data_IF_185315848772
#
_entry.id   IF_185315848772
#
_cell.length_a   1.000
_cell.length_b   1.000
_cell.length_c   1.000
_cell.angle_alpha   90.00
_cell.angle_beta   90.00
_cell.angle_gamma   90.00
#
_symmetry.space_group_name_H-M   'P 1'
#
loop_
_entity.id
_entity.type
_entity.pdbx_description
1 polymer ?
#
# COMPACT_ATOMS: atom_id res chain seq x y z
N UNK A 1 -18.54 2.48 16.13
CA UNK A 1 -18.25 3.74 16.69
C UNK A 1 -16.64 3.90 16.66
N UNK A 2 -15.45 3.55 16.94
CA UNK A 2 -14.03 4.44 17.24
C UNK A 2 -13.83 4.50 15.69
N UNK A 3 -14.75 3.79 14.69
CA UNK A 3 -14.07 3.85 13.25
C UNK A 3 -14.33 5.02 12.42
N UNK A 4 -15.77 5.56 13.01
CA UNK A 4 -16.23 6.92 12.23
C UNK A 4 -15.87 7.80 13.02
N UNK A 5 -15.26 9.48 12.34
CA UNK A 5 -15.33 10.78 12.70
C UNK A 5 -16.31 11.13 13.00
N UNK A 6 -16.42 11.98 13.81
CA UNK A 6 -17.45 12.70 14.62
C UNK A 6 -17.44 14.10 14.88
N UNK A 7 -18.38 14.63 14.75
CA UNK A 7 -18.15 16.30 14.99
C UNK A 7 -18.16 16.72 16.90
N UNK A 8 -17.11 17.22 17.04
CA UNK A 8 -16.90 17.58 18.39
C UNK A 8 -18.05 18.47 18.92
N UNK A 9 -18.04 19.33 18.10
CA UNK A 9 -19.06 20.22 17.98
C UNK A 9 -19.88 21.00 16.91
N UNK A 10 -21.21 21.80 17.18
CA UNK A 10 -21.67 22.24 15.90
C UNK A 10 -21.10 22.96 15.34
N UNK A 11 -21.12 22.62 13.70
CA UNK A 11 -20.88 23.92 12.71
C UNK A 11 -21.01 23.84 11.31
N UNK A 12 -20.02 25.06 10.42
CA UNK A 12 -20.35 25.07 8.73
C UNK A 12 -19.46 23.99 8.33
N UNK A 13 -19.20 23.05 7.96
CA UNK A 13 -17.97 22.42 6.74
C UNK A 13 -17.21 23.53 5.79
N UNK A 14 -15.98 24.00 6.50
CA UNK A 14 -15.60 25.40 5.16
C UNK A 14 -14.99 24.61 4.47
N UNK A 15 -14.35 23.42 4.61
CA UNK A 15 -13.50 22.57 3.62
C UNK A 15 -13.67 21.17 3.94
N UNK A 16 -13.90 20.20 2.91
CA UNK A 16 -13.59 18.71 3.10
C UNK A 16 -13.21 18.48 1.78
N UNK A 17 -11.96 17.83 1.60
CA UNK A 17 -11.01 17.04 1.07
C UNK A 17 -10.39 15.68 1.42
N UNK A 18 -9.96 14.83 1.38
CA UNK A 18 -10.04 13.61 1.02
C UNK A 18 -9.12 13.08 1.98
N UNK A 19 -8.29 14.00 2.97
CA UNK A 19 -7.34 13.67 3.88
C UNK A 19 -8.10 14.91 5.31
N UNK A 20 -8.75 15.90 4.93
CA UNK A 20 -8.80 16.70 6.18
C UNK A 20 -10.50 17.29 5.77
N UNK A 21 -11.54 17.74 7.26
CA UNK A 21 -12.57 18.21 7.28
C UNK A 21 -12.13 19.06 8.31
N UNK A 22 -12.79 20.49 7.84
CA UNK A 22 -12.72 21.75 8.53
C UNK A 22 -14.08 21.66 8.83
N UNK A 23 -14.60 22.36 9.95
CA UNK A 23 -15.72 22.61 10.84
C UNK A 23 -15.52 23.99 11.75
N UNK A 24 -16.19 24.77 10.74
CA UNK A 24 -16.32 26.04 11.59
C UNK A 24 -17.46 26.42 12.52
N UNK A 25 -17.63 27.27 13.32
CA UNK A 25 -18.32 27.71 14.09
C UNK A 25 -18.08 28.62 15.40
N UNK A 26 -19.19 29.18 16.27
CA UNK A 26 -18.75 29.79 17.14
C UNK A 26 -19.24 28.96 18.62
N UNK A 27 -18.59 28.88 19.60
CA UNK A 27 -19.24 28.90 21.41
C UNK A 27 -19.00 29.85 21.85
N UNK A 28 -19.51 30.00 23.64
CA UNK A 28 -19.34 30.34 23.85
C UNK A 28 -17.64 31.14 24.34
N UNK A 29 -16.70 30.51 24.14
CA UNK A 29 -15.59 30.26 24.32
C UNK A 29 -15.07 31.55 23.35
N UNK A 30 -16.15 32.03 21.63
CA UNK A 30 -15.96 32.56 20.89
C UNK A 30 -15.81 31.84 19.71
N UNK A 31 -15.52 32.39 18.26
CA UNK A 31 -14.76 31.56 16.89
C UNK A 31 -14.18 30.35 16.97
N UNK A 32 -14.10 29.16 16.71
CA UNK A 32 -13.56 28.06 16.33
C UNK A 32 -13.41 27.82 14.62
N UNK A 33 -12.17 26.78 14.77
CA UNK A 33 -12.05 25.90 13.44
C UNK A 33 -11.68 24.72 14.07
N UNK A 34 -12.24 23.40 13.80
CA UNK A 34 -12.27 22.25 13.92
C UNK A 34 -11.53 21.14 12.71
N UNK A 35 -10.36 20.93 13.19
CA UNK A 35 -9.73 20.29 11.97
C UNK A 35 -10.03 18.21 12.50
N UNK A 36 -10.46 17.79 11.44
CA UNK A 36 -10.52 16.24 11.80
C UNK A 36 -9.09 15.59 10.56
N UNK A 37 -8.83 14.61 10.76
CA UNK A 37 -7.63 14.25 10.00
C UNK A 37 -8.40 13.29 9.72
N UNK A 38 -8.64 12.47 8.17
CA UNK A 38 -9.36 11.30 7.54
C UNK A 38 -7.85 10.36 7.19
N UNK A 39 -7.99 9.07 7.41
CA UNK A 39 -7.54 8.13 7.45
C UNK A 39 -7.57 7.25 5.84
N UNK A 40 -6.27 7.06 5.21
CA UNK A 40 -6.76 6.30 3.96
C UNK A 40 -5.55 5.40 3.71
N UNK A 41 -5.67 4.23 3.26
CA UNK A 41 -4.66 3.24 3.22
C UNK A 41 -3.93 3.21 3.98
N UNK A 42 -4.23 3.33 5.43
CA UNK A 42 -3.52 2.74 6.90
C UNK A 42 -3.67 0.89 6.47
N UNK A 43 -2.48 0.52 7.33
CA UNK A 43 -2.17 -1.00 6.94
C UNK A 43 -2.89 -1.26 8.27
N UNK A 44 -3.54 -2.50 8.61
CA UNK A 44 -4.26 -3.46 9.71
C UNK A 44 -3.38 -4.60 9.83
N UNK A 45 -3.75 -4.95 10.81
CA UNK A 45 -2.49 -5.77 11.54
C UNK A 45 -2.50 -7.57 11.04
N UNK A 46 -3.83 -7.48 10.04
CA UNK A 46 -3.87 -8.15 8.65
C UNK A 46 -3.58 -8.05 7.05
N UNK A 47 -2.66 -7.22 7.12
CA UNK A 47 -2.80 -6.57 6.18
C UNK A 47 -3.58 -6.21 5.01
N UNK A 48 -4.48 -6.00 6.17
CA UNK A 48 -5.87 -5.30 4.75
C UNK A 48 -5.98 -3.58 5.21
N UNK A 49 -5.95 -2.79 4.05
CA UNK A 49 -6.05 -1.68 4.52
C UNK A 49 -7.72 -1.20 5.15
N UNK A 50 -7.22 -0.39 5.95
CA UNK A 50 -8.24 0.73 6.72
C UNK A 50 -8.33 1.99 5.93
N UNK A 51 -9.18 2.70 5.73
CA UNK A 51 -9.27 3.83 4.95
C UNK A 51 -11.00 4.45 5.54
N UNK A 52 -11.07 5.60 5.81
CA UNK A 52 -12.55 6.91 6.02
C UNK A 52 -13.13 7.31 4.90
N UNK A 53 -14.25 7.09 4.73
CA UNK A 53 -15.03 7.76 3.48
C UNK A 53 -15.60 9.07 4.41
N UNK A 54 -15.71 10.31 3.62
CA UNK A 54 -16.26 11.20 4.04
C UNK A 54 -17.57 11.48 3.53
N UNK A 55 -18.44 11.85 4.81
CA UNK A 55 -19.88 11.27 4.93
C UNK A 55 -20.56 12.89 4.78
N UNK A 56 -20.44 13.79 4.31
CA UNK A 56 -20.17 15.42 4.57
C UNK A 56 -19.72 16.56 3.50
N UNK A 57 -20.59 17.04 2.86
CA UNK A 57 -20.14 18.32 1.78
C UNK A 57 -19.41 19.58 2.11
N UNK A 58 -18.93 20.45 1.55
CA UNK A 58 -18.33 21.72 1.93
C UNK A 58 -19.82 22.63 1.83
N UNK A 59 -19.99 23.23 2.77
CA UNK A 59 -21.20 24.02 2.94
C UNK A 59 -22.46 23.30 3.68
N UNK A 60 -22.52 22.63 4.26
CA UNK A 60 -23.15 21.63 5.09
C UNK A 60 -23.12 21.65 6.60
N UNK A 61 -23.99 22.20 7.82
CA UNK A 61 -23.90 22.65 8.68
C UNK A 61 -23.83 20.83 8.98
N UNK A 62 -23.29 20.52 10.37
CA UNK A 62 -23.12 19.43 11.43
C UNK A 62 -23.50 19.39 12.85
N UNK A 63 -24.60 18.90 13.45
CA UNK A 63 -24.80 19.00 14.87
C UNK A 63 -23.53 18.29 15.66
N UNK A 64 -23.22 18.55 17.05
CA UNK A 64 -22.22 17.83 17.86
C UNK A 64 -22.94 16.37 17.78
N UNK A 65 -21.32 15.45 17.57
CA UNK A 65 -21.41 13.96 17.36
C UNK A 65 -22.41 13.50 16.10
N UNK A 66 -22.50 14.28 15.08
CA UNK A 66 -22.43 13.69 13.97
C UNK A 66 -21.39 13.12 13.14
N UNK A 67 -21.70 12.11 12.38
CA UNK A 67 -20.93 11.11 11.84
C UNK A 67 -20.40 11.89 10.42
N UNK A 68 -18.94 12.75 10.70
CA UNK A 68 -18.54 13.23 9.19
C UNK A 68 -17.45 12.74 8.43
N UNK A 69 -17.27 11.46 8.78
CA UNK A 69 -16.58 10.42 7.91
C UNK A 69 -16.82 9.11 8.49
N UNK A 70 -17.39 8.08 7.49
CA UNK A 70 -17.65 6.81 7.82
C UNK A 70 -16.28 6.24 7.86
N UNK A 71 -16.21 4.70 8.94
CA UNK A 71 -15.31 3.84 8.62
C UNK A 71 -15.67 2.56 7.66
N UNK A 72 -14.38 2.02 7.38
CA UNK A 72 -14.35 1.38 6.35
C UNK A 72 -15.50 0.02 6.04
N UNK A 73 -16.16 -0.29 7.07
CA UNK A 73 -17.53 -1.28 7.80
C UNK A 73 -18.83 0.12 7.90
N UNK A 74 -18.61 0.76 7.52
CA UNK A 74 -19.66 1.65 7.52
C UNK A 74 -20.25 2.11 6.55
N UNK A 75 -21.83 2.44 6.27
CA UNK A 75 -22.63 3.57 5.94
C UNK A 75 -23.52 4.13 6.17
N UNK A 76 -23.17 5.68 5.89
CA UNK A 76 -24.33 6.65 6.37
C UNK A 76 -24.44 6.88 7.99
N UNK A 77 -22.96 6.59 8.60
CA UNK A 77 -23.09 6.44 10.29
C UNK A 77 -23.88 5.37 10.53
N UNK A 78 -23.76 3.91 9.92
CA UNK A 78 -24.62 2.71 10.46
C UNK A 78 -23.49 1.59 9.86
N UNK A 79 -23.70 0.50 10.56
CA UNK A 79 -22.74 -0.61 10.46
C UNK A 79 -23.24 -1.04 9.13
N UNK A 80 -22.22 -1.76 7.88
CA UNK A 80 -22.71 -1.92 7.45
C UNK A 80 -21.83 -3.14 6.80
N UNK A 81 -21.31 -4.20 7.15
CA UNK A 81 -20.10 -5.65 6.98
C UNK A 81 -21.13 -6.76 6.07
N UNK A 82 -19.79 -6.73 4.70
CA UNK A 82 -20.03 -7.51 3.54
C UNK A 82 -20.94 -7.33 2.66
N UNK A 83 -21.55 -8.27 1.97
CA UNK A 83 -22.41 -7.63 0.99
C UNK A 83 -23.33 -8.62 0.81
N UNK A 84 -24.56 -8.39 0.66
CA UNK A 84 -26.31 -9.66 0.65
C UNK A 84 -25.86 -10.25 -0.55
N UNK A 85 -25.82 -11.08 -1.31
CA UNK A 85 -25.60 -11.40 -2.78
C UNK A 85 -27.02 -12.53 -3.03
N UNK A 86 -27.15 -12.73 -4.04
CA UNK A 86 -28.92 -13.80 -4.02
C UNK A 86 -27.86 -15.07 -4.92
N UNK A 87 -28.23 -16.15 -4.13
CA UNK A 87 -27.83 -17.31 -3.81
C UNK A 87 -28.42 -18.13 -4.53
N UNK A 88 -28.17 -19.00 -5.98
CA UNK A 88 -28.78 -20.17 -6.29
C UNK A 88 -28.44 -21.44 -5.63
N UNK A 89 -29.19 -22.27 -5.08
CA UNK A 89 -28.18 -23.86 -4.68
C UNK A 89 -28.76 -24.74 -5.99
N UNK A 90 -28.54 -25.11 -7.04
CA UNK A 90 -28.68 -25.55 -7.95
C UNK A 90 -27.26 -25.98 -8.76
N UNK A 91 -27.49 -27.40 -9.50
CA UNK A 91 -26.28 -27.78 -10.20
C UNK A 91 -26.63 -27.29 -12.04
N UNK A 92 -25.43 -26.42 -12.11
CA UNK A 92 -25.15 -25.67 -13.26
C UNK A 92 -24.04 -26.55 -14.19
N UNK A 93 -24.81 -27.13 -15.52
CA UNK A 93 -23.85 -27.74 -16.28
C UNK A 93 -22.45 -28.49 -15.64
N UNK A 94 -22.42 -28.60 -14.71
CA UNK A 94 -21.29 -29.31 -14.23
C UNK A 94 -20.01 -28.41 -13.81
N UNK A 95 -20.40 -26.84 -14.20
CA UNK A 95 -19.34 -26.00 -13.43
C UNK A 95 -19.31 -25.96 -12.21
N UNK A 96 -20.22 -26.38 -11.53
CA UNK A 96 -20.17 -26.28 -9.91
C UNK A 96 -19.83 -27.40 -9.17
N UNK A 97 -19.28 -28.13 -9.59
CA UNK A 97 -19.16 -29.86 -9.22
C UNK A 97 -18.05 -29.50 -7.62
N UNK A 98 -18.38 -30.13 -7.21
CA UNK A 98 -18.01 -30.30 -5.68
C UNK A 98 -17.71 -29.21 -5.05
N UNK A 99 -16.41 -28.80 -4.62
CA UNK A 99 -16.28 -27.11 -3.76
C UNK A 99 -16.18 -25.96 -4.98
N UNK A 100 -16.48 -25.86 -6.18
CA UNK A 100 -16.84 -25.18 -7.35
C UNK A 100 -17.98 -24.05 -6.83
N UNK A 101 -17.87 -23.13 -7.32
CA UNK A 101 -18.94 -21.90 -7.12
C UNK A 101 -18.85 -21.23 -8.54
N UNK A 102 -19.57 -20.93 -9.14
CA UNK A 102 -19.67 -20.04 -10.38
C UNK A 102 -20.41 -18.43 -9.85
N UNK A 103 -20.13 -17.36 -10.38
CA UNK A 103 -19.92 -16.07 -9.86
C UNK A 103 -20.18 -15.46 -11.10
N UNK A 104 -21.62 -14.22 -10.85
CA UNK A 104 -21.95 -13.63 -11.44
C UNK A 104 -20.44 -12.39 -12.25
N UNK A 105 -20.22 -12.22 -12.94
CA UNK A 105 -19.30 -11.26 -13.74
C UNK A 105 -19.68 -10.06 -12.98
N UNK A 106 -20.88 -9.71 -12.44
CA UNK A 106 -21.57 -8.54 -12.18
C UNK A 106 -20.62 -7.79 -10.87
N UNK A 107 -20.38 -9.19 -9.96
CA UNK A 107 -19.19 -8.98 -8.48
C UNK A 107 -18.19 -8.91 -8.89
N UNK A 108 -17.85 -8.82 -9.97
CA UNK A 108 -16.36 -8.11 -10.16
C UNK A 108 -16.78 -6.84 -10.60
N UNK A 109 -17.37 -6.32 -11.48
CA UNK A 109 -18.01 -5.34 -12.13
C UNK A 109 -18.15 -3.84 -10.86
N UNK A 110 -18.81 -4.31 -9.79
CA UNK A 110 -19.32 -3.51 -8.72
C UNK A 110 -18.36 -4.07 -7.81
N UNK A 111 -17.10 -4.27 -7.98
CA UNK A 111 -16.00 -4.46 -6.64
C UNK A 111 -16.46 -5.14 -5.59
N UNK A 112 -17.85 -5.81 -5.00
CA UNK A 112 -18.71 -6.17 -4.56
C UNK A 112 -17.54 -7.08 -3.06
N UNK A 113 -16.97 -7.77 -3.36
CA UNK A 113 -16.15 -8.52 -2.27
C UNK A 113 -14.17 -8.29 -2.76
N UNK A 114 -14.32 -7.21 -3.81
CA UNK A 114 -13.09 -6.65 -3.56
C UNK A 114 -12.19 -6.14 -2.39
N UNK A 115 -11.01 -6.39 -1.70
CA UNK A 115 -10.15 -6.47 -0.95
C UNK A 115 -8.75 -5.55 -1.25
N UNK A 116 -8.74 -4.91 -0.63
CA UNK A 116 -6.85 -3.94 -1.14
C UNK A 116 -6.42 -4.73 0.13
N UNK A 117 -5.05 -5.25 0.00
CA UNK A 117 -4.22 -5.93 1.16
C UNK A 117 -2.85 -4.85 1.03
N UNK A 118 -2.39 -4.58 1.80
CA UNK A 118 -0.69 -3.41 2.12
C UNK A 118 -0.02 -4.34 2.31
N UNK A 119 1.02 -4.75 1.89
CA UNK A 119 1.99 -5.36 2.24
C UNK A 119 3.64 -4.27 2.50
N UNK A 120 3.93 -4.55 3.35
CA UNK A 120 5.38 -3.69 3.98
C UNK A 120 6.58 -4.91 4.14
N UNK A 121 7.81 -3.93 3.57
CA UNK A 121 8.99 -4.79 3.50
C UNK A 121 9.74 -3.86 3.80
N UNK A 122 10.86 -4.52 4.50
CA UNK A 122 12.07 -3.56 5.37
C UNK A 122 13.11 -4.29 4.88
N UNK A 123 14.63 -3.66 4.40
CA UNK A 123 15.18 -3.94 4.04
C UNK A 123 16.60 -3.57 5.26
N UNK A 124 17.26 -4.09 5.69
CA UNK A 124 18.26 -3.16 6.20
C UNK A 124 19.79 -3.21 5.54
N UNK A 125 20.98 -2.81 5.74
CA UNK A 125 22.27 -2.56 5.66
C UNK A 125 22.59 -2.46 6.57
N UNK A 126 23.81 -4.05 6.78
CA UNK A 126 24.65 -4.70 7.64
C UNK A 126 26.13 -3.89 7.58
N UNK A 127 26.91 -3.44 8.05
CA UNK A 127 28.31 -3.85 8.69
C UNK A 127 28.64 -4.82 9.10
N UNK A 128 29.35 -5.69 7.76
CA UNK A 128 30.37 -6.72 7.90
C UNK A 128 31.88 -6.55 8.10
N UNK A 129 32.20 -7.58 7.95
CA UNK A 129 33.65 -7.73 8.43
C UNK A 129 34.40 -7.45 6.83
N UNK A 130 34.50 -6.97 5.52
CA UNK A 130 34.59 -6.82 4.74
C UNK A 130 34.23 -5.85 3.84
N UNK A 131 33.41 -4.95 4.74
CA UNK A 131 32.63 -3.52 3.84
C UNK A 131 31.00 -3.88 4.37
N UNK A 132 30.80 -2.29 4.41
CA UNK A 132 29.30 -2.61 4.45
C UNK A 132 28.06 -2.94 2.99
N UNK A 133 27.01 -3.46 3.89
CA UNK A 133 26.28 -3.14 2.73
C UNK A 133 25.24 -2.30 2.85
N UNK A 134 24.99 -2.07 0.87
CA UNK A 134 24.58 -0.77 0.49
C UNK A 134 23.60 -0.69 -0.32
N UNK A 135 22.82 0.00 -0.33
CA UNK A 135 21.34 0.26 -1.54
C UNK A 135 21.58 1.18 -2.33
N UNK A 136 21.51 0.31 -3.52
CA UNK A 136 22.10 1.19 -4.53
C UNK A 136 21.59 0.93 -6.00
N UNK A 137 21.48 1.94 -6.70
CA UNK A 137 20.64 1.03 -8.15
C UNK A 137 22.02 0.31 -9.34
N UNK A 138 23.08 0.78 -9.23
CA UNK A 138 24.11 0.03 -9.36
C UNK A 138 24.13 -1.22 -9.40
N UNK A 139 23.57 -2.23 -10.33
CA UNK A 139 23.55 -3.88 -9.40
C UNK A 139 24.18 -4.60 -10.42
N UNK A 140 25.27 -5.46 -10.14
CA UNK A 140 26.12 -6.37 -10.92
C UNK A 140 24.94 -7.19 -11.74
N UNK A 141 25.37 -7.84 -12.77
CA UNK A 141 24.42 -8.63 -13.10
C UNK A 141 22.52 -8.16 -14.13
N UNK A 142 21.98 -7.07 -13.55
CA UNK A 142 21.15 -6.75 -14.16
C UNK A 142 21.39 -5.35 -14.73
N UNK A 143 20.83 -6.21 -15.84
CA UNK A 143 20.04 -5.06 -17.09
C UNK A 143 19.25 -3.80 -16.74
N UNK A 144 20.05 -2.31 -17.17
CA UNK A 144 19.18 -1.59 -16.75
C UNK A 144 18.09 -1.07 -17.19
N UNK A 145 17.72 -1.72 -18.28
CA UNK A 145 15.98 -1.62 -18.64
C UNK A 145 15.26 -2.11 -17.16
N UNK A 146 15.92 -3.45 -16.70
CA UNK A 146 14.81 -4.08 -15.28
C UNK A 146 15.35 -3.08 -14.03
N UNK A 147 16.24 -2.50 -14.12
CA UNK A 147 16.21 -0.77 -12.90
C UNK A 147 15.55 0.03 -13.42
N UNK A 148 15.02 0.65 -14.58
CA UNK A 148 14.65 2.05 -14.87
C UNK A 148 13.48 2.28 -13.76
N UNK A 149 12.57 1.75 -12.94
CA UNK A 149 11.63 1.97 -11.86
C UNK A 149 12.01 2.21 -10.56
N UNK A 150 13.95 1.78 -10.33
CA UNK A 150 13.94 2.45 -9.60
C UNK A 150 14.39 3.84 -9.45
N UNK A 151 14.55 5.04 -8.33
CA UNK A 151 14.91 6.07 -7.98
C UNK A 151 16.97 5.87 -7.89
N UNK A 152 17.48 7.20 -8.20
CA UNK A 152 18.56 7.30 -7.88
C UNK A 152 19.40 6.28 -6.74
N UNK A 153 18.52 6.28 -5.66
CA UNK A 153 19.12 5.95 -4.71
C UNK A 153 18.96 4.38 -4.54
N UNK A 154 17.99 3.80 -5.82
CA UNK A 154 17.71 2.17 -5.64
C UNK A 154 16.93 2.03 -5.20
N UNK A 155 15.47 3.04 -4.60
CA UNK A 155 14.29 2.72 -3.93
C UNK A 155 13.39 2.69 -4.85
N UNK A 156 12.49 1.85 -5.35
CA UNK A 156 11.66 1.82 -6.18
C UNK A 156 10.66 3.11 -5.73
N UNK A 157 10.32 3.78 -7.39
CA UNK A 157 9.50 5.33 -7.18
C UNK A 157 8.12 4.92 -6.67
N UNK A 158 7.82 5.80 -5.86
CA UNK A 158 6.16 5.72 -5.81
C UNK A 158 5.40 5.94 -6.70
N UNK A 159 4.24 5.33 -7.12
CA UNK A 159 3.58 4.96 -7.92
C UNK A 159 3.46 4.19 -9.06
N UNK A 160 4.45 3.38 -9.17
CA UNK A 160 5.05 2.35 -9.58
C UNK A 160 4.24 1.22 -9.60
N UNK A 161 3.60 0.34 -10.68
CA UNK A 161 3.08 -0.67 -10.60
C UNK A 161 4.37 -1.45 -10.72
N UNK A 162 4.11 -2.42 -9.69
CA UNK A 162 5.07 -3.65 -9.37
C UNK A 162 4.70 -5.45 -9.75
N UNK A 163 5.22 -5.75 -10.38
CA UNK A 163 5.05 -7.43 -10.78
C UNK A 163 5.91 -8.37 -9.82
N UNK A 164 5.68 -9.66 -10.09
CA UNK A 164 5.85 -10.89 -9.35
C UNK A 164 7.83 -10.78 -9.98
N UNK A 165 8.39 -10.80 -9.17
CA UNK A 165 10.11 -10.70 -10.08
C UNK A 165 10.93 -9.76 -9.88
N UNK A 166 10.02 -8.29 -9.63
CA UNK A 166 10.91 -6.82 -9.97
C UNK A 166 11.51 -6.81 -8.56
N UNK A 167 11.99 -5.82 -9.07
CA UNK A 167 13.26 -5.33 -7.93
C UNK A 167 12.93 -4.42 -7.34
N UNK A 168 12.34 -4.30 -6.09
CA UNK A 168 12.16 -3.11 -5.14
C UNK A 168 12.77 -2.12 -4.23
N UNK A 169 14.00 -3.05 -4.06
CA UNK A 169 15.32 -2.21 -3.58
C UNK A 169 16.66 -3.07 -4.36
N UNK A 170 17.64 -1.93 -4.26
CA UNK A 170 18.27 -2.18 -4.72
C UNK A 170 19.33 -2.53 -3.94
N UNK A 171 20.25 -3.93 -3.64
CA UNK A 171 21.18 -4.11 -2.43
C UNK A 171 22.16 -4.61 -2.82
N UNK A 172 23.37 -4.20 -2.84
CA UNK A 172 24.74 -5.02 -2.70
C UNK A 172 25.58 -5.28 -1.32
N UNK A 173 26.02 -7.18 -1.58
CA UNK A 173 27.15 -7.15 -0.48
C UNK A 173 28.04 -7.76 -0.42
N UNK A 174 29.32 -6.96 0.14
CA UNK A 174 30.82 -7.25 -0.35
C UNK A 174 31.13 -8.76 -0.19
N UNK A 175 31.32 -9.01 -1.09
CA UNK A 175 32.42 -10.41 -1.16
C UNK A 175 33.39 -10.60 -0.04
N UNK A 176 33.31 -11.79 0.38
CA UNK A 176 34.39 -11.70 1.60
C UNK A 176 35.66 -11.98 0.60
N UNK A 177 37.20 -11.67 0.86
CA UNK A 177 38.48 -12.14 0.07
C UNK A 177 38.45 -13.76 -0.41
N UNK A 178 38.05 -14.23 -1.60
CA UNK A 178 37.95 -15.35 -2.16
C UNK A 178 38.75 -15.10 -3.03
N UNK A 179 39.98 -15.79 -3.96
CA UNK A 179 40.39 -15.71 -4.70
C UNK A 179 39.89 -15.85 -5.99
N UNK A 180 39.85 -15.02 -6.57
CA UNK A 180 38.96 -14.81 -7.94
C UNK A 180 39.18 -16.13 -8.78
N UNK A 181 38.03 -17.31 -9.14
CA UNK A 181 37.74 -17.87 -10.11
C UNK A 181 38.35 -17.58 -11.57
N UNK A 182 38.97 -18.86 -12.52
CA UNK A 182 38.81 -18.39 -13.99
C UNK A 182 37.67 -17.87 -14.47
N UNK A 183 36.62 -18.07 -14.26
CA UNK A 183 35.31 -17.55 -14.61
C UNK A 183 34.81 -16.38 -13.90
N UNK A 184 35.03 -15.87 -12.82
CA UNK A 184 35.13 -14.08 -12.14
C UNK A 184 35.76 -13.34 -12.88
N UNK A 185 37.08 -14.21 -13.34
CA UNK A 185 38.28 -12.98 -13.94
C UNK A 185 36.99 -12.37 -15.46
N UNK A 186 36.73 -13.35 -15.95
CA UNK A 186 36.22 -13.28 -17.15
C UNK A 186 34.79 -12.47 -16.87
N UNK A 187 33.95 -12.32 -16.01
CA UNK A 187 33.24 -11.75 -15.54
C UNK A 187 33.32 -10.39 -15.21
N UNK A 188 34.43 -10.04 -14.52
CA UNK A 188 34.89 -9.05 -14.20
C UNK A 188 35.50 -7.69 -15.88
N UNK A 189 35.84 -8.81 -16.17
CA UNK A 189 36.08 -8.28 -18.11
C UNK A 189 35.13 -7.59 -18.84
N UNK A 190 34.02 -8.65 -18.64
CA UNK A 190 32.82 -8.34 -19.30
C UNK A 190 31.85 -7.28 -18.91
N UNK A 191 31.83 -7.21 -17.59
CA UNK A 191 30.38 -6.35 -16.79
C UNK A 191 31.67 -5.70 -15.94
N UNK A 192 32.80 -5.47 -15.69
CA UNK A 192 33.27 -4.15 -15.08
C UNK A 192 34.16 -4.92 -13.69
N UNK A 193 35.14 -4.30 -13.06
CA UNK A 193 35.64 -4.65 -11.69
C UNK A 193 34.55 -4.60 -10.90
N UNK A 194 33.69 -4.13 -10.49
CA UNK A 194 32.42 -4.38 -9.39
C UNK A 194 31.93 -5.07 -9.76
N UNK A 195 31.97 -6.01 -10.80
CA UNK A 195 30.83 -7.48 -10.68
C UNK A 195 30.93 -8.34 -9.90
N UNK A 196 32.64 -7.98 -9.63
CA UNK A 196 33.51 -9.15 -8.69
C UNK A 196 33.75 -8.96 -7.44
N UNK A 197 33.31 -7.67 -6.66
CA UNK A 197 33.41 -7.53 -5.10
C UNK A 197 32.02 -7.26 -4.41
N UNK A 198 30.83 -7.51 -5.72
CA UNK A 198 29.87 -7.63 -4.77
C UNK A 198 28.84 -8.27 -5.21
N UNK A 199 28.05 -8.75 -3.93
CA UNK A 199 26.96 -9.91 -4.79
C UNK A 199 25.15 -8.83 -4.64
N UNK A 200 24.76 -9.29 -5.59
CA UNK A 200 23.32 -8.41 -5.60
C UNK A 200 22.79 -9.28 -4.37
N UNK A 201 22.16 -8.74 -3.61
CA UNK A 201 20.82 -9.35 -2.44
C UNK A 201 19.93 -8.25 -2.63
N UNK A 202 19.27 -7.57 -3.86
CA UNK A 202 18.50 -7.06 -3.86
C UNK A 202 16.87 -7.53 -3.22
N UNK A 203 16.12 -6.59 -2.35
CA UNK A 203 14.64 -7.01 -2.54
C UNK A 203 13.70 -7.15 -3.61
N UNK A 204 12.96 -8.58 -3.93
CA UNK A 204 12.56 -8.61 -5.07
C UNK A 204 10.85 -8.71 -4.65
N UNK A 205 10.24 -8.06 -5.22
CA UNK A 205 8.43 -8.62 -4.96
C UNK A 205 8.18 -9.92 -5.12
N UNK A 206 7.87 -10.71 -4.00
CA UNK A 206 7.27 -11.81 -4.44
C UNK A 206 6.50 -12.29 -4.89
N UNK A 207 6.06 -13.27 -5.30
CA UNK A 207 4.98 -14.34 -6.58
C UNK A 207 3.45 -13.87 -5.45
#
# INVERSE_FOLDING_TARGET
AWEAIKANRAGLVEKADAKNIYVRGEDENGAFIDHYSVNKNVRTNNNTSFGQRIAVTEGEFVEKGQVIADGPSMDKGELAVGVNAMVAFMPWNGYNYEDAIILSERLIEEDAFTSVHIYEKEVECRELKHGNEEITRDLPGVKEESITHLDNSGIVKIGTYVKSGMILVGKVTPKGEIKPTPEERLLRAIFGEKAGHVINKSLVCPT
#
